data_IF_144630931278
#
_entry.id   IF_144630931278
#
_cell.length_a   1.000
_cell.length_b   1.000
_cell.length_c   1.000
_cell.angle_alpha   90.00
_cell.angle_beta   90.00
_cell.angle_gamma   90.00
#
_symmetry.space_group_name_H-M   'P 1'
#
loop_
_entity.id
_entity.type
_entity.pdbx_description
1 polymer ?
#
# COMPACT_ATOMS: atom_id res chain seq x y z
N UNK A 1 -13.75 13.76 12.28
CA UNK A 1 -14.58 12.36 11.41
C UNK A 1 -15.45 12.78 10.21
N UNK A 2 -16.68 13.87 10.16
CA UNK A 2 -17.63 13.88 9.83
C UNK A 2 -17.14 14.83 8.43
N UNK A 3 -15.86 15.81 8.78
CA UNK A 3 -15.32 16.64 7.81
C UNK A 3 -14.59 15.57 6.60
N UNK A 4 -13.96 14.22 7.02
CA UNK A 4 -13.38 13.67 6.58
C UNK A 4 -14.22 12.56 5.77
N UNK A 5 -15.69 12.14 5.89
CA UNK A 5 -15.98 11.68 5.48
C UNK A 5 -17.23 12.76 3.43
N UNK A 6 -17.03 13.99 4.59
CA UNK A 6 -17.40 14.67 3.84
C UNK A 6 -16.20 14.77 2.28
N UNK A 7 -15.11 15.35 2.78
CA UNK A 7 -14.01 15.05 1.86
C UNK A 7 -13.86 14.35 0.65
N UNK A 8 -14.63 12.54 1.02
CA UNK A 8 -14.56 11.43 0.60
C UNK A 8 -15.73 11.69 -0.66
N UNK A 9 -16.81 12.12 -0.10
CA UNK A 9 -18.11 12.69 -0.68
C UNK A 9 -17.81 13.48 -1.94
N UNK A 10 -17.23 14.75 -1.77
CA UNK A 10 -16.66 15.71 -2.79
C UNK A 10 -15.65 14.95 -3.58
N UNK A 11 -14.17 14.43 -3.13
CA UNK A 11 -13.98 13.89 -4.44
C UNK A 11 -14.61 12.82 -5.32
N UNK A 12 -15.26 12.64 -4.88
CA UNK A 12 -16.41 10.99 -5.63
C UNK A 12 -16.88 12.19 -6.85
N UNK A 13 -17.58 13.07 -6.13
CA UNK A 13 -18.66 13.81 -6.85
C UNK A 13 -17.61 14.97 -7.93
N UNK A 14 -16.75 15.20 -7.69
CA UNK A 14 -15.89 15.88 -8.34
C UNK A 14 -15.28 14.80 -9.46
N UNK A 15 -14.55 14.15 -9.41
CA UNK A 15 -14.26 12.97 -10.52
C UNK A 15 -15.61 12.18 -11.09
N UNK A 16 -16.52 11.80 -10.44
CA UNK A 16 -17.17 12.19 -11.51
C UNK A 16 -17.41 10.54 -12.69
N UNK A 17 -16.37 9.93 -12.38
CA UNK A 17 -16.50 8.86 -13.52
C UNK A 17 -16.66 7.25 -12.12
N UNK A 18 -15.83 7.45 -10.99
CA UNK A 18 -15.87 6.36 -9.71
C UNK A 18 -17.28 5.99 -9.25
N UNK A 19 -18.11 5.54 -8.65
CA UNK A 19 -18.73 4.91 -8.53
C UNK A 19 -18.55 5.67 -6.82
N UNK A 20 -20.09 5.49 -6.23
CA UNK A 20 -20.04 5.77 -4.79
C UNK A 20 -19.72 5.09 -3.71
N UNK A 21 -19.09 5.48 -2.64
CA UNK A 21 -18.70 3.95 -1.71
C UNK A 21 -19.42 4.05 -0.83
N UNK A 22 -19.21 3.03 0.02
CA UNK A 22 -20.25 2.75 1.12
C UNK A 22 -19.59 3.11 2.26
N UNK A 23 -20.20 2.76 3.10
CA UNK A 23 -19.66 3.44 4.77
C UNK A 23 -18.31 2.54 5.31
N UNK A 24 -17.96 1.47 4.70
CA UNK A 24 -16.99 0.77 4.63
C UNK A 24 -16.19 0.98 4.56
N UNK A 25 -15.95 1.65 3.04
CA UNK A 25 -14.77 1.94 2.17
C UNK A 25 -14.33 3.21 2.84
N UNK A 26 -15.46 4.41 3.32
CA UNK A 26 -14.87 5.60 4.18
C UNK A 26 -14.71 5.16 5.21
N UNK A 27 -15.13 4.59 5.82
CA UNK A 27 -14.19 3.93 7.47
C UNK A 27 -12.43 3.93 6.97
N UNK A 28 -12.27 2.79 6.23
CA UNK A 28 -11.19 2.73 5.92
C UNK A 28 -10.52 3.63 5.80
N UNK A 29 -11.07 4.60 4.70
CA UNK A 29 -9.92 5.66 4.36
C UNK A 29 -9.98 6.36 5.49
N UNK A 30 -10.92 6.66 6.42
CA UNK A 30 -10.55 7.52 7.50
C UNK A 30 -9.61 6.86 8.14
N UNK A 31 -9.21 5.21 8.55
CA UNK A 31 -8.87 4.62 9.41
C UNK A 31 -6.72 5.23 8.54
N UNK A 32 -7.10 4.82 7.10
CA UNK A 32 -5.70 5.07 6.22
C UNK A 32 -4.92 6.31 6.53
N UNK A 33 -6.25 7.63 6.56
CA UNK A 33 -5.84 8.85 7.15
C UNK A 33 -5.33 9.44 8.40
N UNK A 34 -5.96 8.66 9.27
CA UNK A 34 -5.34 8.49 11.09
C UNK A 34 -4.42 7.59 10.60
N UNK A 35 -3.90 6.65 9.63
CA UNK A 35 -2.60 5.91 10.20
C UNK A 35 -1.67 7.05 8.99
N UNK A 36 -1.68 7.48 8.51
CA UNK A 36 -0.35 8.38 7.72
C UNK A 36 -0.09 9.50 8.53
N UNK A 37 -1.05 9.70 9.59
CA UNK A 37 -1.29 10.94 10.28
C UNK A 37 -0.11 10.65 11.53
N UNK A 38 -0.19 9.49 11.98
CA UNK A 38 0.84 8.73 12.97
C UNK A 38 2.05 8.25 12.42
N UNK A 39 2.11 7.85 11.33
CA UNK A 39 3.53 7.36 10.75
C UNK A 39 4.17 8.21 9.69
N UNK A 40 3.91 9.12 9.13
CA UNK A 40 4.02 10.38 8.06
C UNK A 40 4.20 11.47 8.78
N UNK A 41 2.92 11.39 9.31
CA UNK A 41 2.50 13.46 9.94
C UNK A 41 3.36 13.44 11.73
N UNK A 42 3.51 12.44 12.29
CA UNK A 42 3.81 12.14 13.30
C UNK A 42 3.01 12.70 14.44
N UNK A 43 1.70 12.65 14.10
CA UNK A 43 0.59 13.42 14.67
C UNK A 43 -0.50 13.07 15.04
N UNK A 44 -1.05 12.73 16.32
CA UNK A 44 -2.41 12.57 16.73
C UNK A 44 -3.52 13.55 16.05
N UNK A 45 -4.04 12.81 14.30
CA UNK A 45 -5.44 13.17 14.05
C UNK A 45 -5.57 12.34 12.85
N UNK A 46 -5.65 13.13 11.75
CA UNK A 46 -6.07 12.91 10.19
C UNK A 46 -5.39 13.06 9.71
N UNK A 47 -4.46 12.86 8.25
CA UNK A 47 -3.89 13.56 7.90
C UNK A 47 -4.76 14.64 6.92
N UNK A 48 -3.31 15.73 6.54
CA UNK A 48 -4.42 16.60 5.51
C UNK A 48 -3.41 16.21 4.44
N UNK A 49 -2.99 15.37 4.14
CA UNK A 49 -2.19 14.63 2.63
C UNK A 49 -3.48 15.08 1.49
N UNK A 50 -4.71 15.70 1.69
CA UNK A 50 -5.81 15.90 0.97
C UNK A 50 -5.83 14.95 -0.50
N UNK A 51 -4.47 15.47 -1.10
CA UNK A 51 -4.22 15.40 -2.75
C UNK A 51 -3.49 14.04 -2.59
N UNK A 52 -3.06 13.14 -1.97
CA UNK A 52 -2.50 11.74 -1.90
C UNK A 52 -4.06 10.78 -1.25
N UNK A 53 -4.64 11.57 -0.21
CA UNK A 53 -5.78 10.79 0.27
C UNK A 53 -7.02 10.70 -1.25
N UNK A 54 -6.81 11.62 -2.05
CA UNK A 54 -8.04 11.94 -3.21
C UNK A 54 -7.37 10.63 -4.27
N UNK A 55 -6.25 10.33 -4.44
CA UNK A 55 -5.51 9.69 -5.80
C UNK A 55 -5.45 8.20 -5.05
N UNK A 56 -5.80 7.98 -3.37
CA UNK A 56 -6.12 6.60 -2.74
C UNK A 56 -7.59 6.34 -3.56
N UNK A 57 -8.32 7.44 -3.18
CA UNK A 57 -9.36 7.42 -3.54
C UNK A 57 -10.09 6.93 -4.82
N UNK A 58 -9.53 7.48 -5.60
CA UNK A 58 -9.74 7.49 -7.36
C UNK A 58 -9.62 5.91 -7.81
N UNK A 59 -7.98 5.34 -7.37
CA UNK A 59 -7.35 4.07 -7.61
C UNK A 59 -8.33 3.21 -6.82
N UNK A 60 -9.24 3.33 -5.51
CA UNK A 60 -9.94 2.34 -5.37
C UNK A 60 -11.07 2.11 -6.11
N UNK A 61 -11.90 3.63 -6.80
CA UNK A 61 -12.78 3.55 -7.68
C UNK A 61 -12.27 2.94 -8.75
N UNK A 62 -11.34 3.30 -9.42
CA UNK A 62 -10.50 2.63 -10.87
C UNK A 62 -11.05 0.75 -10.48
N UNK A 63 -10.48 0.22 -9.45
CA UNK A 63 -10.61 -0.98 -9.03
C UNK A 63 -12.28 -1.56 -9.13
N UNK A 64 -12.81 -0.74 -8.99
CA UNK A 64 -14.20 -0.82 -8.42
C UNK A 64 -14.95 -0.81 -9.54
N UNK A 65 -14.44 0.10 -10.83
CA UNK A 65 -15.02 0.01 -11.79
C UNK A 65 -14.11 -1.57 -12.78
N UNK A 66 -13.14 -1.72 -12.64
CA UNK A 66 -12.41 -2.63 -13.29
C UNK A 66 -13.20 -4.07 -12.68
N UNK A 67 -13.47 -4.31 -11.56
CA UNK A 67 -14.06 -5.42 -11.16
C UNK A 67 -15.65 -5.54 -11.12
N UNK A 68 -16.09 -4.71 -12.37
CA UNK A 68 -17.35 -4.44 -12.27
C UNK A 68 -18.55 -4.34 -11.37
N UNK A 69 -17.77 -3.69 -9.77
CA UNK A 69 -18.69 -3.69 -8.76
C UNK A 69 -19.44 -1.95 -8.89
N UNK A 70 -20.71 -2.23 -8.29
CA UNK A 70 -21.88 -0.85 -8.13
C UNK A 70 -21.22 0.16 -7.38
N UNK A 71 -20.30 -0.18 -6.14
CA UNK A 71 -19.92 0.65 -5.35
C UNK A 71 -18.16 0.87 -4.83
N UNK A 72 -17.70 1.61 -4.03
CA UNK A 72 -16.53 1.38 -3.88
C UNK A 72 -16.49 0.56 -2.35
N UNK A 73 -16.05 -0.33 -2.34
CA UNK A 73 -16.02 -1.42 -1.05
C UNK A 73 -14.72 -1.28 -0.23
N UNK A 74 -14.82 -1.50 1.02
CA UNK A 74 -13.25 -1.66 1.71
C UNK A 74 -12.30 -2.53 1.17
N UNK A 75 -12.33 -3.64 0.35
CA UNK A 75 -11.26 -4.55 -0.37
C UNK A 75 -10.92 -3.38 -1.57
N UNK A 76 -11.36 -2.42 -1.99
CA UNK A 76 -11.16 -1.71 -2.90
C UNK A 76 -10.29 -0.74 -2.66
N UNK A 77 -10.33 0.01 -1.31
CA UNK A 77 -9.71 0.47 -0.41
C UNK A 77 -8.25 -0.05 0.29
N UNK A 78 -8.34 -1.43 0.62
CA UNK A 78 -6.89 -2.05 1.55
C UNK A 78 -5.85 -2.48 0.00
N UNK A 79 -6.36 -2.74 -0.78
CA UNK A 79 -5.79 -3.23 -2.36
C UNK A 79 -5.44 -1.49 -2.58
N UNK A 80 -6.23 -0.72 -2.87
CA UNK A 80 -4.95 0.47 -3.10
C UNK A 80 -4.75 0.99 -2.53
N UNK A 81 -4.74 0.92 -0.88
CA UNK A 81 -3.28 1.18 -0.18
C UNK A 81 -2.30 0.47 -0.38
N UNK A 82 -2.43 -0.82 -0.54
CA UNK A 82 -1.14 -1.95 -0.95
C UNK A 82 -0.61 -1.23 -2.21
N UNK A 83 -1.17 -1.17 -3.53
CA UNK A 83 -0.11 -0.69 -4.53
C UNK A 83 0.19 0.51 -4.57
N UNK A 84 -0.22 1.56 -3.03
CA UNK A 84 0.03 2.98 -3.09
C UNK A 84 1.64 2.92 -2.65
N UNK A 85 1.95 1.58 -2.03
CA UNK A 85 3.00 1.60 -1.41
C UNK A 85 4.16 2.08 -2.56
N UNK A 86 5.78 2.22 -1.86
CA UNK A 86 6.59 2.08 -2.88
C UNK A 86 7.41 0.76 -3.39
N UNK A 87 7.93 0.76 -4.54
CA UNK A 87 7.37 -0.32 -5.43
C UNK A 87 8.84 -1.48 -4.28
N UNK A 88 9.77 -0.79 -3.94
CA UNK A 88 10.66 -1.69 -2.34
C UNK A 88 10.20 -2.33 -1.18
N UNK A 89 8.76 -1.61 -1.23
CA UNK A 89 8.73 -2.08 0.01
C UNK A 89 7.21 -3.09 -0.46
N UNK A 90 6.64 -3.16 -1.74
CA UNK A 90 5.99 -3.84 -2.18
C UNK A 90 6.87 -5.26 -2.58
N UNK A 91 8.23 -4.95 -3.19
CA UNK A 91 8.95 -5.97 -3.37
C UNK A 91 9.01 -7.13 -2.01
N UNK A 92 9.30 -6.40 -1.14
CA UNK A 92 9.84 -6.87 -0.01
C UNK A 92 8.66 -7.23 0.81
N UNK A 93 7.76 -7.14 0.54
CA UNK A 93 6.11 -7.99 0.88
C UNK A 93 5.72 -9.01 -0.02
N UNK A 94 6.38 -9.13 -1.29
CA UNK A 94 5.94 -10.24 -2.06
C UNK A 94 6.93 -11.40 -2.17
N UNK A 95 8.31 -10.95 -2.01
CA UNK A 95 9.41 -11.89 -2.15
C UNK A 95 10.21 -12.37 -0.82
N UNK A 96 9.75 -11.09 0.27
CA UNK A 96 10.59 -10.99 1.57
C UNK A 96 12.17 -10.33 1.27
N UNK A 97 12.84 -10.36 2.08
CA UNK A 97 13.84 -9.90 1.94
C UNK A 97 14.87 -10.80 0.43
N UNK A 98 15.35 -9.68 -0.51
CA UNK A 98 15.93 -10.60 -1.73
C UNK A 98 16.66 -12.05 -1.31
N UNK A 99 17.10 -12.34 -0.14
CA UNK A 99 17.92 -13.68 0.09
C UNK A 99 16.86 -14.36 0.94
N UNK A 100 15.96 -14.18 1.21
CA UNK A 100 14.48 -15.38 1.68
C UNK A 100 14.05 -16.24 0.53
N UNK A 101 13.66 -15.11 -0.75
CA UNK A 101 13.41 -15.65 -1.98
C UNK A 101 14.29 -16.88 -2.58
N UNK A 102 15.36 -16.24 -2.89
CA UNK A 102 16.62 -16.97 -3.51
C UNK A 102 16.78 -18.00 -2.42
N UNK A 103 16.65 -18.21 -1.23
CA UNK A 103 16.85 -19.55 -0.31
C UNK A 103 15.56 -20.78 -0.43
N UNK A 104 14.56 -20.62 -1.21
CA UNK A 104 13.87 -21.19 -1.31
C UNK A 104 13.76 -21.75 -2.47
N UNK A 105 14.31 -21.33 -3.79
CA UNK A 105 14.34 -21.52 -5.10
C UNK A 105 15.80 -22.40 -5.29
N UNK A 106 16.71 -22.36 -4.16
CA UNK A 106 18.14 -23.01 -4.03
C UNK A 106 18.00 -24.70 -3.83
N UNK A 107 17.93 -25.47 -4.43
CA UNK A 107 18.35 -27.00 -4.04
C UNK A 107 19.56 -27.10 -3.01
N UNK A 108 19.43 -27.92 -1.93
CA UNK A 108 20.37 -28.15 -0.50
C UNK A 108 21.70 -28.08 -0.81
N UNK A 109 21.70 -28.61 -2.16
CA UNK A 109 23.16 -29.03 -2.76
C UNK A 109 23.66 -27.44 -3.04
N UNK A 110 23.03 -26.54 -3.72
CA UNK A 110 23.48 -24.96 -3.98
C UNK A 110 23.06 -23.93 -2.82
N UNK A 111 22.71 -24.42 -1.74
CA UNK A 111 22.77 -23.29 -0.38
C UNK A 111 24.10 -23.65 0.09
N UNK A 112 24.97 -24.32 -0.05
CA UNK A 112 26.50 -24.33 0.88
C UNK A 112 27.06 -23.00 -0.91
N UNK A 113 27.05 -23.07 -1.61
CA UNK A 113 27.60 -22.13 -2.57
C UNK A 113 27.32 -21.06 -2.76
N UNK A 114 26.01 -20.64 -2.22
CA UNK A 114 25.36 -19.31 -2.16
C UNK A 114 25.75 -18.69 -0.78
N UNK A 115 25.83 -19.46 0.48
CA UNK A 115 26.22 -19.11 1.71
C UNK A 115 28.08 -18.76 1.86
N UNK A 116 28.41 -19.78 0.95
CA UNK A 116 29.98 -19.48 0.94
C UNK A 116 29.90 -17.96 0.34
N UNK A 117 29.47 -17.74 -1.05
CA UNK A 117 29.78 -16.71 -1.50
C UNK A 117 29.59 -15.14 -1.20
N UNK A 118 28.41 -15.08 0.06
CA UNK A 118 27.87 -14.12 0.84
C UNK A 118 29.57 -13.49 1.78
N UNK A 119 29.67 -15.26 2.57
CA UNK A 119 30.66 -14.93 3.51
C UNK A 119 31.88 -14.56 3.00
N UNK A 120 31.94 -14.49 1.94
CA UNK A 120 33.53 -13.99 0.82
C UNK A 120 32.68 -12.58 0.50
N UNK A 121 31.96 -12.22 0.15
CA UNK A 121 31.89 -10.95 -0.36
C UNK A 121 31.95 -9.86 1.14
N UNK A 122 31.33 -10.44 2.09
CA UNK A 122 31.63 -9.31 3.41
C UNK A 122 32.70 -8.50 3.73
N UNK A 123 34.03 -9.65 3.05
CA UNK A 123 35.05 -9.16 3.91
C UNK A 123 35.71 -8.08 2.93
N UNK A 124 35.40 -7.65 1.78
CA UNK A 124 36.35 -6.55 1.01
C UNK A 124 35.40 -5.72 1.36
N UNK A 125 34.66 -4.92 2.56
CA UNK A 125 33.84 -4.13 2.48
C UNK A 125 34.35 -2.79 3.60
N UNK A 126 35.79 -3.02 4.42
CA UNK A 126 36.01 -2.07 4.66
C UNK A 126 37.70 -2.03 4.64
N UNK A 127 38.18 -0.76 3.57
CA UNK A 127 39.46 -0.34 3.99
C UNK A 127 39.53 1.18 3.81
#
# INVERSE_FOLDING_TARGET
RAKYAQFVAQEIAMDGRIPPATRDAVLAIIEEGKRRAKVIDVENGLTLRLREMGGLIRAAGDLAIYNGDKYIERKHIEYAVRIAKPVEEQISERYGTYEAGVARDITTAQKKAVYNYWNESDVDGYQ
#
